data_IF_395572526240
#
_entry.id   IF_395572526240
#
_cell.length_a   1.000
_cell.length_b   1.000
_cell.length_c   1.000
_cell.angle_alpha   90.00
_cell.angle_beta   90.00
_cell.angle_gamma   90.00
#
_symmetry.space_group_name_H-M   'P 1'
#
loop_
_entity.id
_entity.type
_entity.pdbx_description
1 polymer ?
#
# COMPACT_ATOMS: atom_id res chain seq x y z
N UNK A 1 -16.22 -3.00 -6.36
CA UNK A 1 -15.25 -1.98 -6.13
C UNK A 1 -14.91 -2.01 -4.42
N UNK A 2 -13.13 -2.17 -4.18
CA UNK A 2 -13.35 -1.63 -2.99
C UNK A 2 -12.77 -0.33 -2.20
N UNK A 3 -13.99 -0.18 -2.05
CA UNK A 3 -13.42 1.69 -0.99
C UNK A 3 -13.56 0.95 0.30
N UNK A 4 -12.18 1.10 0.47
CA UNK A 4 -11.31 1.47 1.14
C UNK A 4 -10.43 2.74 1.91
N UNK A 5 -10.41 3.32 2.62
CA UNK A 5 -9.99 4.49 3.10
C UNK A 5 -8.39 4.73 2.85
N UNK A 6 -7.59 3.35 2.38
CA UNK A 6 -6.53 3.14 2.24
C UNK A 6 -6.44 2.25 0.89
N UNK A 7 -5.45 2.30 0.15
CA UNK A 7 -5.95 1.69 -0.96
C UNK A 7 -4.34 1.34 -1.19
N UNK A 8 -3.94 -0.12 -2.19
CA UNK A 8 -2.31 0.20 -3.18
C UNK A 8 -2.16 1.17 -3.57
N UNK A 9 -3.37 2.20 -4.62
CA UNK A 9 -2.50 3.15 -4.76
C UNK A 9 -1.69 4.05 -3.92
N UNK A 10 -1.97 4.33 -2.52
CA UNK A 10 -1.40 4.71 -1.55
C UNK A 10 0.51 4.33 -1.68
N UNK A 11 0.22 3.13 -1.73
CA UNK A 11 1.91 2.48 -1.74
C UNK A 11 2.13 2.74 -2.83
N UNK A 12 1.94 2.88 -4.12
CA UNK A 12 2.65 2.24 -5.52
C UNK A 12 2.59 4.06 -6.16
N UNK A 13 1.80 4.97 -6.13
CA UNK A 13 1.64 6.13 -6.56
C UNK A 13 2.50 7.17 -6.23
N UNK A 14 3.33 7.11 -4.50
CA UNK A 14 4.55 8.01 -3.93
C UNK A 14 5.65 7.51 -4.65
N UNK A 15 5.89 6.11 -5.21
CA UNK A 15 7.15 5.23 -5.73
C UNK A 15 6.88 5.82 -6.89
N UNK A 16 6.14 5.97 -7.52
CA UNK A 16 6.18 5.57 -9.33
C UNK A 16 6.64 7.46 -9.14
N UNK A 17 6.02 8.16 -8.46
CA UNK A 17 6.43 10.00 -8.88
C UNK A 17 7.72 10.47 -8.09
N UNK A 18 8.41 9.49 -7.48
CA UNK A 18 9.57 9.26 -6.59
C UNK A 18 10.73 8.52 -7.78
N UNK A 19 9.93 7.98 -8.75
CA UNK A 19 10.83 7.41 -10.14
C UNK A 19 11.81 6.36 -9.56
N UNK A 20 10.88 5.37 -8.67
CA UNK A 20 11.25 3.89 -8.69
C UNK A 20 10.74 3.49 -9.21
N UNK A 21 10.67 2.37 -9.66
CA UNK A 21 10.76 1.04 -10.50
C UNK A 21 9.44 0.30 -9.47
N UNK A 22 8.29 0.26 -9.98
CA UNK A 22 7.66 -0.71 -9.17
C UNK A 22 7.68 -1.83 -10.07
N UNK A 23 7.86 -3.25 -9.13
CA UNK A 23 7.77 -4.42 -10.48
C UNK A 23 5.98 -5.08 -9.68
N UNK A 24 5.83 -5.89 -10.63
CA UNK A 24 4.79 -7.03 -10.21
C UNK A 24 4.77 -7.53 -9.02
N UNK A 25 6.13 -7.96 -8.76
CA UNK A 25 6.00 -8.85 -7.02
C UNK A 25 6.01 -8.08 -6.10
N UNK A 26 5.84 -6.35 -6.11
CA UNK A 26 6.44 -5.37 -5.19
C UNK A 26 4.30 -5.18 -5.08
N UNK A 27 3.50 -5.35 -6.30
CA UNK A 27 1.87 -5.32 -6.58
C UNK A 27 1.86 -6.62 -5.86
N UNK A 28 1.82 -7.63 -6.32
CA UNK A 28 1.69 -8.88 -5.69
C UNK A 28 1.37 -9.46 -4.22
N UNK A 29 3.32 -8.76 -3.67
CA UNK A 29 3.19 -8.47 -2.01
C UNK A 29 2.20 -7.33 -1.69
N UNK A 30 1.45 -6.35 -1.75
CA UNK A 30 0.71 -5.51 -1.83
C UNK A 30 -0.43 -6.14 -1.80
N UNK A 31 -1.02 -7.38 -2.75
CA UNK A 31 -1.97 -7.73 -2.92
C UNK A 31 -2.41 -9.03 -2.03
N UNK A 32 -1.50 -9.28 -1.56
CA UNK A 32 -1.23 -10.50 -0.55
C UNK A 32 -1.02 -9.95 1.15
N UNK A 33 -0.37 -9.02 1.61
CA UNK A 33 -0.43 -8.24 2.37
C UNK A 33 -1.55 -7.90 3.08
N UNK A 34 -2.03 -8.04 3.95
CA UNK A 34 -2.91 -6.89 5.61
C UNK A 34 -4.31 -6.81 5.25
N UNK A 35 -5.03 -7.13 5.52
CA UNK A 35 -6.30 -5.86 5.67
C UNK A 35 -6.08 -4.82 6.59
N UNK A 36 -6.52 -3.77 5.89
CA UNK A 36 -6.43 -2.62 6.12
C UNK A 36 -6.94 -2.64 7.67
N UNK A 37 -6.52 -2.47 8.88
CA UNK A 37 -6.98 -2.47 10.25
C UNK A 37 -8.21 -1.28 10.21
N UNK A 38 -8.52 -0.26 9.62
CA UNK A 38 -9.28 1.19 9.45
C UNK A 38 -9.13 1.74 10.69
N UNK A 39 -7.79 1.93 10.77
CA UNK A 39 -7.35 2.86 11.49
C UNK A 39 -7.69 4.84 11.50
N UNK A 40 -8.13 5.00 12.43
CA UNK A 40 -8.38 6.49 12.58
C UNK A 40 -7.50 7.66 11.85
N UNK A 41 -6.19 7.39 11.66
CA UNK A 41 -5.58 7.94 11.23
C UNK A 41 -4.49 7.20 10.63
N UNK A 42 -3.93 7.19 9.29
CA UNK A 42 -3.38 6.58 8.41
C UNK A 42 -1.64 6.45 9.00
N UNK A 43 -1.08 5.56 9.04
CA UNK A 43 0.59 4.98 9.75
C UNK A 43 1.67 4.82 8.50
N UNK A 44 1.00 5.15 7.07
CA UNK A 44 1.93 4.11 6.03
C UNK A 44 3.38 5.68 6.77
N UNK A 45 4.28 4.90 6.16
CA UNK A 45 4.82 3.62 5.77
C UNK A 45 5.25 2.52 6.90
N UNK A 46 4.74 3.17 8.26
CA UNK A 46 5.24 2.36 9.46
C UNK A 46 3.82 1.20 9.52
N UNK A 47 3.40 1.02 8.77
CA UNK A 47 1.90 0.15 8.93
C UNK A 47 2.36 -1.31 8.74
N UNK A 48 2.00 -1.98 9.10
CA UNK A 48 1.72 -3.48 8.90
C UNK A 48 0.94 -3.85 7.75
N UNK A 49 0.26 -3.29 7.23
CA UNK A 49 -0.29 -2.99 5.38
C UNK A 49 0.25 -3.26 4.33
N UNK A 50 2.14 -2.73 4.78
CA UNK A 50 2.59 -2.73 3.52
C UNK A 50 4.17 -3.03 3.70
N UNK A 51 4.46 -3.42 4.57
CA UNK A 51 5.47 -3.92 5.19
C UNK A 51 6.10 -5.60 5.07
N UNK A 52 5.14 -6.39 4.03
CA UNK A 52 5.80 -7.53 3.70
C UNK A 52 5.77 -7.40 1.97
#
# INVERSE_FOLDING_TARGET
VMYHRTSIFDLVVPRLAAGESVTRDDITAFGHGGYCSGCKECRYPLCGFGSH
#
